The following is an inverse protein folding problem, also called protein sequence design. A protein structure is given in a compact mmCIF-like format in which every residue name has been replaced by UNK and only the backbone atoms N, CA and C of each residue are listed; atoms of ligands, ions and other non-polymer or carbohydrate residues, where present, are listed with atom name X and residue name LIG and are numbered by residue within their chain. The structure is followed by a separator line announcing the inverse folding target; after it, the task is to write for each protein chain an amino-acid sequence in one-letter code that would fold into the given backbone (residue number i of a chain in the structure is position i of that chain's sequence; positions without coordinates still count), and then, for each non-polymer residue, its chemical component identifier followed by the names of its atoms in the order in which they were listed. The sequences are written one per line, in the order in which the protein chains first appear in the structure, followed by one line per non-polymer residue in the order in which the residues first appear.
data_IF_829064307045
#
_entry.id   IF_829064307045
#
_cell.length_a   1.000
_cell.length_b   1.000
_cell.length_c   1.000
_cell.angle_alpha   90.00
_cell.angle_beta   90.00
_cell.angle_gamma   90.00
#
_symmetry.space_group_name_H-M   'P 1'
#
loop_
_entity.id
_entity.type
_entity.pdbx_description
1 polymer ?
#
# COMPACT_ATOMS: atom_id res chain seq x y z
N UNK A 1 2.54 1.62 8.85
CA UNK A 1 3.31 0.54 8.19
C UNK A 1 3.14 -0.56 8.65
N UNK A 2 3.23 -2.00 8.71
CA UNK A 2 3.60 -3.18 8.98
C UNK A 2 4.96 -3.19 9.33
N UNK A 3 5.37 -3.60 10.43
CA UNK A 3 7.12 -3.48 10.76
C UNK A 3 7.65 -4.96 10.37
N UNK A 4 9.25 -4.73 9.97
CA UNK A 4 9.65 -5.42 8.91
C UNK A 4 10.10 -6.49 10.23
N UNK A 5 10.26 -6.67 11.52
CA UNK A 5 10.23 -7.48 12.63
C UNK A 5 9.16 -8.81 12.55
N UNK A 6 7.67 -7.94 12.14
CA UNK A 6 6.77 -9.03 11.82
C UNK A 6 7.11 -9.60 10.80
N UNK A 7 7.67 -9.08 9.62
CA UNK A 7 7.43 -9.89 8.56
C UNK A 7 8.73 -10.94 8.45
N UNK A 8 9.47 -10.49 8.95
CA UNK A 8 10.58 -11.23 9.58
C UNK A 8 9.85 -12.77 10.35
N UNK A 9 9.04 -12.56 10.90
CA UNK A 9 7.98 -13.97 12.04
C UNK A 9 7.37 -14.96 11.19
N UNK A 10 7.20 -15.96 11.68
CA UNK A 10 6.11 -16.81 11.26
C UNK A 10 4.80 -16.69 10.67
N UNK A 11 3.98 -15.78 11.37
CA UNK A 11 3.11 -14.56 10.81
C UNK A 11 2.85 -15.14 9.25
N UNK A 12 1.74 -15.97 9.06
CA UNK A 12 1.14 -16.27 7.99
C UNK A 12 0.66 -15.17 6.72
N UNK A 13 0.26 -14.32 7.75
CA UNK A 13 -0.41 -12.91 7.01
C UNK A 13 0.63 -11.58 6.75
N UNK A 14 -0.01 -10.87 6.00
CA UNK A 14 0.78 -9.23 5.53
C UNK A 14 -0.33 -8.21 5.25
N UNK A 15 -0.54 -6.87 6.00
CA UNK A 15 -1.15 -6.22 6.04
C UNK A 15 -0.84 -5.59 4.33
N UNK A 16 -1.92 -5.01 3.69
CA UNK A 16 -1.82 -4.45 2.35
C UNK A 16 -2.79 -3.34 1.83
N UNK A 17 -2.43 -2.35 1.46
CA UNK A 17 -3.26 -1.44 1.07
C UNK A 17 -3.40 -1.57 -0.72
N UNK A 18 -4.64 -1.77 -1.01
CA UNK A 18 -4.65 -1.46 -2.45
C UNK A 18 -4.47 -0.43 -3.23
N UNK A 19 -3.73 -0.96 -4.28
CA UNK A 19 -3.43 -0.22 -5.74
C UNK A 19 -4.99 -0.15 -6.85
N UNK A 20 -5.35 1.01 -6.92
CA UNK A 20 -6.53 0.65 -8.34
C UNK A 20 -5.71 1.39 -9.73
N UNK A 21 -5.88 1.67 -11.02
CA UNK A 21 -5.53 2.39 -11.80
C UNK A 21 -7.09 3.77 -11.83
N UNK A 22 -7.93 3.42 -11.23
CA UNK A 22 -9.27 4.18 -11.27
C UNK A 22 -8.24 5.52 -10.10
N UNK A 23 -7.79 6.59 -11.24
CA UNK A 23 -7.43 7.57 -10.48
C UNK A 23 -7.92 8.72 -9.68
N UNK A 24 -9.20 8.41 -10.23
CA UNK A 24 -10.69 9.27 -9.69
C UNK A 24 -10.65 9.25 -7.93
N UNK A 25 -10.12 7.94 -7.61
CA UNK A 25 -10.40 7.52 -5.79
C UNK A 25 -9.14 8.19 -5.16
N UNK A 26 -7.97 9.24 -5.87
CA UNK A 26 -7.59 10.32 -5.37
C UNK A 26 -8.09 11.22 -4.15
N UNK A 27 -9.61 11.75 -4.96
CA UNK A 27 -10.43 12.80 -4.41
C UNK A 27 -10.82 12.17 -2.76
N UNK A 28 -10.77 11.19 -2.79
CA UNK A 28 -10.96 10.08 -1.10
C UNK A 28 -10.04 10.78 -0.46
N UNK A 29 -10.42 11.30 0.84
CA UNK A 29 -9.52 11.26 1.76
C UNK A 29 -8.57 10.57 2.40
N UNK A 30 -7.15 10.91 2.29
CA UNK A 30 -5.96 9.90 2.58
C UNK A 30 -5.60 9.19 1.46
N UNK A 31 -6.43 8.84 0.40
CA UNK A 31 -6.03 7.98 -0.54
C UNK A 31 -4.68 9.08 -0.89
N UNK A 32 -3.71 7.86 -1.81
CA UNK A 32 -2.73 8.63 -2.22
C UNK A 32 -2.42 7.94 -3.38
N UNK A 33 -2.05 9.36 -4.55
CA UNK A 33 -1.13 9.12 -5.62
C UNK A 33 -0.27 8.48 -5.77
N UNK A 34 0.28 7.45 -7.04
CA UNK A 34 1.29 6.92 -7.12
C UNK A 34 1.62 6.64 -8.42
N UNK A 35 2.57 7.28 -9.00
CA UNK A 35 2.61 7.78 -10.65
C UNK A 35 3.56 6.18 -10.80
N UNK A 36 3.17 6.36 -12.13
CA UNK A 36 3.95 4.64 -12.38
C UNK A 36 5.32 4.93 -12.82
N UNK A 37 5.98 6.46 -12.59
CA UNK A 37 7.57 5.96 -12.54
C UNK A 37 8.36 6.12 -11.26
N UNK A 38 7.44 5.52 -9.70
CA UNK A 38 7.60 5.49 -8.95
C UNK A 38 7.24 4.30 -8.11
N UNK A 39 6.32 3.24 -9.23
CA UNK A 39 6.14 2.29 -8.32
C UNK A 39 6.07 0.87 -8.71
N UNK A 40 6.58 0.83 -10.28
CA UNK A 40 6.92 -0.12 -11.08
C UNK A 40 5.52 -0.70 -11.66
N UNK A 41 4.92 -0.11 -11.58
CA UNK A 41 3.38 -0.84 -12.34
C UNK A 41 3.43 0.13 -14.04
N UNK A 42 2.69 -0.39 -14.40
CA UNK A 42 2.43 -0.14 -15.56
C UNK A 42 1.72 1.17 -16.22
N UNK A 43 1.07 1.75 -15.03
CA UNK A 43 -0.26 2.49 -15.24
C UNK A 43 -0.16 3.71 -14.08
N UNK A 44 -0.47 4.87 -13.98
CA UNK A 44 -0.29 5.75 -12.47
C UNK A 44 -1.56 5.23 -11.69
N UNK A 45 -1.84 5.07 -10.42
CA UNK A 45 -2.38 4.45 -9.79
C UNK A 45 -3.04 5.40 -8.41
N UNK A 46 -3.67 5.02 -7.56
CA UNK A 46 -4.38 5.61 -6.20
C UNK A 46 -3.93 4.55 -5.43
N UNK A 47 -3.53 4.36 -4.00
CA UNK A 47 -3.66 3.28 -3.08
C UNK A 47 -5.13 3.72 -2.14
N UNK A 48 -5.61 2.96 -1.96
CA UNK A 48 -7.20 3.04 -1.38
C UNK A 48 -7.39 2.35 0.18
N UNK A 49 -6.38 3.29 1.20
CA UNK A 49 -6.02 3.42 2.03
C UNK A 49 -7.20 2.72 3.20
N UNK A 50 -8.45 2.97 2.87
CA UNK A 50 -9.49 2.58 3.46
C UNK A 50 -10.26 0.96 3.08
N UNK A 51 -9.34 0.23 2.83
CA UNK A 51 -9.30 -0.88 1.81
C UNK A 51 -8.09 -1.55 2.84
N UNK A 52 -7.65 -1.25 3.37
CA UNK A 52 -6.11 -1.40 4.07
C UNK A 52 -6.69 -3.03 5.04
N UNK A 53 -6.06 -3.78 4.75
CA UNK A 53 -6.23 -5.73 5.00
C UNK A 53 -5.24 -6.36 5.37
N UNK A 54 -5.77 -7.83 5.99
CA UNK A 54 -4.91 -9.00 6.20
C UNK A 54 -4.90 -9.52 4.22
N UNK A 55 -3.86 -10.00 3.92
CA UNK A 55 -3.32 -10.98 2.98
C UNK A 55 -2.57 -12.17 3.64
N UNK A 56 -3.22 -13.24 2.82
CA UNK A 56 -2.09 -14.71 3.43
C UNK A 56 -0.74 -14.45 2.08
N UNK A 57 0.37 -14.76 2.89
CA UNK A 57 1.68 -14.77 2.47
C UNK A 57 1.70 -15.60 0.89
N UNK A 58 1.35 -16.83 1.17
CA UNK A 58 0.98 -17.56 -0.34
C UNK A 58 0.34 -16.57 -1.55
N UNK A 59 -0.61 -15.47 -1.47
CA UNK A 59 -1.02 -15.01 -2.32
C UNK A 59 0.03 -13.83 -2.63
N UNK A 60 0.94 -14.11 -2.43
CA UNK A 60 1.80 -12.88 -2.96
C UNK A 60 3.00 -13.01 -3.82
N UNK A 61 3.44 -12.43 -5.03
CA UNK A 61 4.51 -12.77 -5.69
C UNK A 61 5.90 -12.96 -5.26
N UNK A 62 6.42 -13.63 -5.23
CA UNK A 62 7.87 -14.01 -4.66
C UNK A 62 8.59 -12.47 -4.81
N UNK A 63 9.00 -12.02 -6.14
CA UNK A 63 9.52 -10.75 -7.12
C UNK A 63 8.27 -9.60 -6.82
N UNK A 64 8.37 -8.55 -6.04
CA UNK A 64 8.24 -7.36 -6.08
C UNK A 64 8.06 -6.70 -7.65
N UNK A 65 6.86 -6.21 -7.71
CA UNK A 65 6.44 -5.18 -9.11
C UNK A 65 7.92 -4.12 -9.28
N UNK A 66 7.94 -3.61 -7.46
CA UNK A 66 9.01 -2.38 -6.86
C UNK A 66 8.62 -2.56 -5.91
N UNK A 67 9.45 -0.45 -5.89
CA UNK A 67 9.59 -0.31 -4.10
C UNK A 67 9.18 1.38 -4.48
N UNK A 68 7.95 1.14 -3.04
CA UNK A 68 7.79 3.05 -3.26
C UNK A 68 8.51 3.80 -2.58
N UNK A 69 9.18 5.05 -3.67
CA UNK A 69 9.65 5.90 -2.44
C UNK A 69 9.52 6.41 -1.24
N UNK A 70 9.79 6.80 -0.07
CA UNK A 70 9.67 7.41 1.45
C UNK A 70 8.93 8.13 1.48
N UNK A 71 8.92 8.70 0.44
CA UNK A 71 7.73 10.10 0.88
C UNK A 71 6.43 9.33 0.43
N UNK A 72 6.24 8.68 -0.47
CA UNK A 72 4.77 8.02 -0.53
C UNK A 72 4.69 7.17 0.34
N UNK A 73 5.53 6.45 1.03
CA UNK A 73 5.14 5.46 1.60
C UNK A 73 4.85 6.28 3.31
N UNK A 74 5.17 7.79 3.51
CA UNK A 74 4.46 8.27 4.80
C UNK A 74 3.41 8.91 4.46
N UNK A 75 2.84 9.20 3.48
CA UNK A 75 1.67 9.31 2.85
C UNK A 75 0.52 8.51 3.04
N UNK A 76 0.88 7.06 2.57
CA UNK A 76 -0.13 6.00 2.87
C UNK A 76 -0.05 5.88 4.60
N UNK A 77 1.13 5.76 4.76
CA UNK A 77 1.13 5.93 6.42
C UNK A 77 0.40 6.84 7.33
N UNK A 78 0.03 7.65 6.91
CA UNK A 78 -0.72 9.38 6.94
C UNK A 78 -2.18 8.68 6.81
N UNK A 79 -2.85 8.04 5.40
CA UNK A 79 -3.42 7.64 4.84
C UNK A 79 -4.52 6.46 5.98
N UNK A 80 -3.39 5.67 6.42
CA UNK A 80 -3.67 4.19 7.20
C UNK A 80 -4.48 4.68 8.57
N UNK A 81 -3.63 5.76 9.21
CA UNK A 81 -3.49 6.38 10.57
C UNK A 81 -5.03 7.22 10.39
N UNK A 82 -5.40 8.22 9.50
CA UNK A 82 -6.22 8.87 9.30
C UNK A 82 -8.03 7.73 8.95
N UNK A 83 -7.79 6.45 8.47
CA UNK A 83 -9.02 6.19 8.35
C UNK A 83 -9.14 4.54 9.40
N UNK A 84 -7.95 4.59 10.18
CA UNK A 84 -8.16 4.03 11.70
C UNK A 84 -8.06 4.70 12.62
N UNK A 85 -8.27 5.83 12.77
CA UNK A 85 -8.27 6.83 14.02
C UNK A 85 -7.62 6.50 14.55
N UNK A 86 -6.13 6.35 14.26
CA UNK A 86 -4.92 7.08 14.91
C UNK A 86 -3.96 7.48 14.73
#
# INVERSE_FOLDING_TARGET
MQQDWLLASDIATVLVVPLTSDTALEAFPGNVFVPRETSGSEKDSVAVVSQIGPVSREYLDPYPAGRLPTYLLREVGAGVRLVTGI
#
